data_IF_909330367632
#
_entry.id   IF_909330367632
#
_cell.length_a   1.000
_cell.length_b   1.000
_cell.length_c   1.000
_cell.angle_alpha   90.00
_cell.angle_beta   90.00
_cell.angle_gamma   90.00
#
_symmetry.space_group_name_H-M   'P 1'
#
loop_
_entity.id
_entity.type
_entity.pdbx_description
1 polymer ?
#
# COMPACT_ATOMS: atom_id res chain seq x y z
N UNK A 1 21.64 13.15 18.45
CA UNK A 1 20.72 12.63 17.44
C UNK A 1 20.51 13.82 16.59
N UNK A 2 20.99 14.30 15.53
CA UNK A 2 20.90 15.45 14.49
C UNK A 2 19.71 14.94 13.64
N UNK A 3 18.46 16.05 13.55
CA UNK A 3 18.08 15.75 12.49
C UNK A 3 18.38 16.33 11.26
N UNK A 4 18.85 15.75 10.16
CA UNK A 4 18.84 16.76 8.99
C UNK A 4 17.61 16.95 8.47
N UNK A 5 17.18 18.53 8.39
CA UNK A 5 16.33 18.99 7.26
C UNK A 5 16.40 19.00 6.02
N UNK A 6 14.93 18.36 6.04
CA UNK A 6 15.05 18.31 4.23
C UNK A 6 14.67 19.21 3.71
N UNK A 7 15.57 19.61 2.39
CA UNK A 7 15.54 20.61 1.79
C UNK A 7 14.83 20.00 0.44
N UNK A 8 13.86 20.72 0.42
CA UNK A 8 12.80 20.71 -1.45
C UNK A 8 12.82 19.62 -2.63
N UNK A 9 12.47 18.62 -1.83
CA UNK A 9 11.97 17.67 -2.79
C UNK A 9 10.48 17.41 -3.19
N UNK A 10 10.01 18.15 -4.44
CA UNK A 10 8.76 17.63 -4.73
C UNK A 10 7.80 16.69 -3.85
N UNK A 11 8.27 15.69 -3.70
CA UNK A 11 7.89 14.70 -2.93
C UNK A 11 7.32 15.13 -1.33
N UNK A 12 8.16 16.18 -0.54
CA UNK A 12 7.55 16.45 0.69
C UNK A 12 5.98 17.47 0.12
N UNK A 13 6.42 18.26 -0.72
CA UNK A 13 4.52 18.91 -1.47
C UNK A 13 3.91 18.04 -1.26
N UNK A 14 3.79 16.76 -1.70
CA UNK A 14 3.05 15.85 -1.90
C UNK A 14 2.59 15.21 -0.20
N UNK A 15 3.41 15.09 0.97
CA UNK A 15 3.04 14.54 2.21
C UNK A 15 1.94 15.54 3.08
N UNK A 16 1.90 16.53 2.68
CA UNK A 16 0.58 17.16 3.24
C UNK A 16 -0.94 16.24 3.36
N UNK A 17 -1.00 15.77 2.45
CA UNK A 17 -2.19 14.99 2.28
C UNK A 17 -1.64 13.59 2.28
N UNK A 18 -0.05 13.18 2.66
CA UNK A 18 0.39 11.77 2.93
C UNK A 18 -0.23 10.90 4.25
N UNK A 19 -0.41 10.24 3.97
CA UNK A 19 -0.75 8.85 5.17
C UNK A 19 0.51 7.38 4.89
N UNK A 20 0.70 7.18 6.36
CA UNK A 20 1.69 6.02 5.97
C UNK A 20 0.75 4.29 6.35
N UNK A 21 1.10 3.95 5.21
CA UNK A 21 0.22 2.66 4.72
C UNK A 21 1.20 1.21 5.66
N UNK A 22 2.53 2.09 5.53
CA UNK A 22 2.98 0.75 6.83
C UNK A 22 4.85 0.81 6.27
N UNK A 23 5.38 0.02 6.88
CA UNK A 23 6.63 -0.32 7.03
C UNK A 23 7.38 -1.16 7.01
N UNK A 24 8.35 -2.16 6.30
CA UNK A 24 8.90 -3.02 6.48
C UNK A 24 10.46 -3.37 5.88
N UNK A 25 11.19 -4.11 6.20
CA UNK A 25 12.75 -3.76 6.36
C UNK A 25 13.54 -2.08 5.45
N UNK A 26 12.82 -1.46 6.37
CA UNK A 26 13.47 0.06 6.44
C UNK A 26 12.60 0.83 5.20
N UNK A 27 11.77 0.49 4.34
CA UNK A 27 11.09 0.79 3.32
C UNK A 27 9.70 1.42 3.96
N UNK A 28 9.43 2.51 4.07
CA UNK A 28 7.90 3.17 3.96
C UNK A 28 7.13 2.78 2.40
N UNK A 29 5.96 2.32 2.67
CA UNK A 29 4.65 2.84 1.82
C UNK A 29 3.62 3.94 2.51
N UNK A 30 4.07 4.80 1.30
CA UNK A 30 3.22 6.24 1.56
C UNK A 30 1.69 6.34 0.75
N UNK A 31 0.50 6.50 1.03
CA UNK A 31 -0.02 6.79 0.45
C UNK A 31 -0.29 8.56 0.25
N UNK A 32 -0.51 9.38 -0.87
CA UNK A 32 -1.10 10.41 -1.14
C UNK A 32 -2.25 11.04 -1.66
N UNK A 33 -2.99 11.63 -1.09
CA UNK A 33 -4.07 12.31 -2.24
C UNK A 33 -5.24 12.93 -0.78
N UNK A 34 -6.45 13.72 -1.39
CA UNK A 34 -7.28 13.46 -0.72
C UNK A 34 -8.74 12.84 -1.20
N UNK A 35 -9.46 12.57 -0.62
CA UNK A 35 -10.55 11.37 -0.80
C UNK A 35 -11.66 12.38 -1.65
N UNK A 36 -11.97 12.04 -2.88
CA UNK A 36 -12.35 11.97 -4.05
C UNK A 36 -11.01 12.59 -4.92
N UNK A 37 -9.66 12.80 -4.91
CA UNK A 37 -8.96 12.81 -5.91
C UNK A 37 -7.70 11.65 -6.02
N UNK A 38 -7.53 11.71 -7.13
CA UNK A 38 -6.34 10.85 -7.36
C UNK A 38 -5.08 10.65 -6.70
N UNK A 39 -5.33 9.13 -5.68
CA UNK A 39 -4.59 8.86 -4.74
C UNK A 39 -3.06 8.08 -5.54
N UNK A 40 -1.98 8.79 -5.01
CA UNK A 40 -0.97 7.79 -5.39
C UNK A 40 -0.21 7.11 -4.49
N UNK A 41 0.19 5.84 -4.52
CA UNK A 41 1.38 5.42 -3.46
C UNK A 41 2.89 5.48 -4.30
N UNK A 42 3.02 5.71 -2.83
CA UNK A 42 5.32 5.74 -3.16
C UNK A 42 5.74 4.64 -2.43
N UNK A 43 6.38 4.22 -2.51
CA UNK A 43 7.66 3.24 -1.67
C UNK A 43 8.70 4.57 -1.23
N UNK A 44 9.09 4.29 -0.54
CA UNK A 44 9.98 5.65 0.26
C UNK A 44 11.43 4.51 0.75
N UNK A 45 12.39 4.91 0.72
CA UNK A 45 13.91 4.30 1.25
C UNK A 45 14.18 5.71 2.06
N UNK A 46 13.65 5.99 3.71
CA UNK A 46 14.55 6.84 3.73
C UNK A 46 16.24 7.14 4.32
N UNK A 47 16.44 6.24 4.54
CA UNK A 47 17.64 6.21 4.17
C UNK A 47 18.98 6.56 3.54
N UNK A 48 18.12 6.31 2.27
CA UNK A 48 19.54 6.57 1.39
C UNK A 48 18.07 7.58 0.78
N UNK A 49 17.13 8.63 0.81
CA UNK A 49 16.47 9.44 0.27
C UNK A 49 16.17 8.80 -1.17
N UNK A 50 16.03 7.56 -1.34
CA UNK A 50 14.77 7.15 -2.52
C UNK A 50 13.72 6.77 -2.31
N UNK A 51 12.76 7.59 -3.76
CA UNK A 51 11.40 7.61 -3.68
C UNK A 51 10.75 7.20 -4.92
N UNK A 52 9.81 6.12 -4.86
CA UNK A 52 9.37 5.59 -5.99
C UNK A 52 8.30 5.69 -5.75
N UNK A 53 7.42 6.17 -7.12
CA UNK A 53 5.89 6.27 -7.50
C UNK A 53 5.38 4.52 -8.13
N UNK A 54 4.22 3.93 -7.59
CA UNK A 54 4.11 2.71 -8.02
C UNK A 54 3.08 2.81 -8.78
N UNK A 55 2.84 2.04 -10.14
CA UNK A 55 1.78 2.39 -11.09
C UNK A 55 0.72 2.23 -10.71
N UNK A 56 -0.43 3.02 -11.36
CA UNK A 56 -1.97 3.29 -10.71
C UNK A 56 -2.55 2.48 -10.78
N UNK A 57 -3.09 1.18 -9.57
CA UNK A 57 -3.65 0.20 -9.74
C UNK A 57 -5.42 0.60 -10.41
N UNK A 58 -5.85 -0.27 -11.23
CA UNK A 58 -7.07 0.01 -11.89
C UNK A 58 -8.05 0.16 -10.64
N UNK A 59 -8.08 -0.55 -9.13
CA UNK A 59 -8.85 -0.66 -8.20
C UNK A 59 -8.78 0.68 -7.92
N UNK A 60 -7.79 1.69 -7.68
CA UNK A 60 -7.76 2.70 -7.29
C UNK A 60 -8.67 4.01 -7.68
N UNK A 61 -9.94 3.26 -8.87
CA UNK A 61 -10.68 4.27 -9.42
C UNK A 61 -11.94 3.92 -8.86
N UNK A 62 -12.11 3.45 -7.91
CA UNK A 62 -13.26 2.58 -6.90
C UNK A 62 -13.20 3.69 -6.26
N UNK A 63 -14.89 4.08 -5.91
CA UNK A 63 -15.11 4.75 -4.71
C UNK A 63 -14.99 4.62 -3.57
N UNK A 64 -14.24 3.16 -3.14
CA UNK A 64 -13.96 3.16 -1.79
C UNK A 64 -12.79 2.03 -1.61
N UNK A 65 -11.89 2.42 -1.39
CA UNK A 65 -11.00 1.68 -0.67
C UNK A 65 -10.48 2.15 0.41
N UNK A 66 -11.03 1.13 1.90
CA UNK A 66 -11.20 0.94 2.89
C UNK A 66 -9.69 1.25 3.74
N UNK A 67 -8.58 0.49 3.14
CA UNK A 67 -7.49 0.38 3.79
C UNK A 67 -6.24 -0.05 2.67
N UNK A 68 -5.11 -0.18 2.91
CA UNK A 68 -3.90 -0.66 2.09
C UNK A 68 -3.17 -1.45 3.04
N UNK A 69 -2.98 -2.33 2.57
CA UNK A 69 -1.66 -3.26 3.14
C UNK A 69 -0.46 -3.13 2.42
N UNK A 70 1.03 -3.25 3.57
CA UNK A 70 2.80 -2.83 2.68
C UNK A 70 3.16 -3.97 3.40
N UNK A 71 4.15 -5.14 2.54
CA UNK A 71 4.72 -6.16 3.58
C UNK A 71 5.82 -6.80 2.61
N UNK A 72 6.85 -6.84 2.92
CA UNK A 72 7.72 -8.12 2.41
C UNK A 72 7.38 -9.32 2.77
N UNK A 73 7.43 -10.68 1.21
CA UNK A 73 6.82 -11.58 1.84
C UNK A 73 7.83 -12.69 1.19
N UNK A 74 8.24 -12.98 2.36
CA UNK A 74 9.47 -13.85 2.37
C UNK A 74 9.53 -15.03 1.24
N UNK A 75 8.33 -15.61 1.47
CA UNK A 75 8.10 -17.21 0.77
C UNK A 75 8.45 -16.82 -0.77
N UNK A 76 8.24 -15.78 -1.35
CA UNK A 76 7.85 -14.84 -2.87
C UNK A 76 9.18 -14.28 -3.03
N UNK A 77 10.05 -13.97 -1.80
CA UNK A 77 11.37 -12.72 -1.85
C UNK A 77 10.87 -11.53 -2.34
N UNK A 78 9.95 -10.96 -2.18
CA UNK A 78 9.27 -9.71 -3.09
C UNK A 78 8.33 -8.62 -1.84
N UNK A 79 8.38 -7.77 -1.94
CA UNK A 79 7.18 -6.40 -1.30
C UNK A 79 6.09 -6.37 -2.26
N UNK A 80 4.79 -6.85 -1.01
CA UNK A 80 3.52 -6.20 -1.73
C UNK A 80 3.35 -5.18 -1.32
N UNK A 81 2.12 -5.01 -2.28
CA UNK A 81 0.75 -3.72 -1.64
C UNK A 81 -0.26 -4.69 -2.02
N UNK A 82 -1.57 -4.51 -0.94
CA UNK A 82 -2.50 -4.90 -1.05
C UNK A 82 -3.24 -4.25 -1.06
N UNK A 83 -4.34 -3.93 -2.27
CA UNK A 83 -5.15 -3.45 -2.41
C UNK A 83 -6.81 -4.16 -2.20
N UNK A 84 -7.62 -3.92 -1.05
CA UNK A 84 -8.91 -4.27 -1.30
C UNK A 84 -9.55 -3.78 -1.99
N UNK A 85 -10.71 -4.16 -2.48
CA UNK A 85 -12.14 -3.47 -3.15
C UNK A 85 -12.78 -4.53 -3.76
N UNK A 86 -14.27 -3.26 -3.54
CA UNK A 86 -15.34 -4.11 -3.98
C UNK A 86 -15.86 -4.14 -5.22
N UNK A 87 -16.07 -4.93 -5.94
CA UNK A 87 -16.50 -4.88 -7.54
C UNK A 87 -17.90 -4.69 -7.86
N UNK A 88 -18.10 -3.87 -8.96
CA UNK A 88 -19.46 -3.05 -9.03
C UNK A 88 -20.53 -4.65 -8.99
N UNK A 89 -21.52 -4.14 -8.74
CA UNK A 89 -22.51 -4.76 -8.12
C UNK A 89 -22.37 -6.61 -7.43
N UNK A 90 -21.11 -6.40 -6.69
CA UNK A 90 -20.73 -7.78 -5.82
C UNK A 90 -20.81 -7.01 -4.16
N UNK A 91 -20.94 -7.84 -3.48
CA UNK A 91 -20.92 -7.49 -2.07
C UNK A 91 -19.66 -8.11 -1.19
N UNK A 92 -18.86 -8.56 -1.77
CA UNK A 92 -17.31 -9.09 -1.75
C UNK A 92 -16.15 -8.81 -1.73
N UNK A 93 -15.51 -8.57 -0.85
CA UNK A 93 -13.79 -8.20 -1.23
C UNK A 93 -13.57 -8.83 -2.18
N UNK A 94 -13.26 -8.15 -3.27
CA UNK A 94 -11.53 -8.41 -3.73
C UNK A 94 -10.43 -7.63 -3.68
N UNK A 95 -9.02 -8.41 -4.22
CA UNK A 95 -7.85 -7.98 -4.01
C UNK A 95 -7.28 -8.13 -5.01
N UNK A 96 -6.45 -6.69 -5.19
CA UNK A 96 -5.34 -6.45 -5.95
C UNK A 96 -3.95 -6.72 -4.80
N UNK A 97 -3.11 -7.79 -5.48
CA UNK A 97 -1.37 -7.43 -5.37
C UNK A 97 -0.54 -6.90 -5.86
N UNK A 98 0.06 -5.78 -5.90
CA UNK A 98 1.15 -5.61 -6.32
C UNK A 98 2.41 -6.09 -6.21
N UNK A 99 3.36 -6.30 -7.32
CA UNK A 99 4.65 -7.80 -7.31
C UNK A 99 5.76 -6.69 -7.69
N UNK A 100 6.82 -5.78 -6.91
CA UNK A 100 7.72 -4.93 -7.04
C UNK A 100 8.38 -5.91 -7.93
N UNK A 101 8.86 -6.85 -7.89
CA UNK A 101 9.63 -8.14 -9.14
C UNK A 101 8.84 -7.86 -10.40
N UNK A 102 7.55 -7.62 -10.30
CA UNK A 102 6.92 -7.71 -11.52
C UNK A 102 6.88 -6.40 -12.28
N UNK A 103 6.69 -5.55 -11.39
CA UNK A 103 6.74 -4.48 -11.76
C UNK A 103 4.88 -4.34 -11.84
N UNK A 104 3.77 -4.82 -11.50
CA UNK A 104 2.61 -5.13 -11.85
C UNK A 104 1.66 -5.47 -10.98
N UNK A 105 0.32 -4.79 -11.24
CA UNK A 105 -0.77 -5.48 -10.09
C UNK A 105 -1.21 -6.85 -10.67
N UNK A 106 -2.00 -7.80 -9.67
CA UNK A 106 -2.37 -8.35 -9.82
C UNK A 106 -3.45 -9.01 -9.23
N UNK A 107 -4.78 -9.50 -9.84
CA UNK A 107 -5.86 -9.93 -8.57
C UNK A 107 -5.33 -11.03 -8.18
N UNK A 108 -5.83 -11.26 -6.74
CA UNK A 108 -5.40 -12.41 -6.37
C UNK A 108 -6.70 -13.06 -5.60
N UNK A 109 -8.30 -12.53 -6.03
CA UNK A 109 -9.46 -13.15 -6.00
C UNK A 109 -9.72 -13.06 -4.36
N UNK A 110 -10.70 -13.67 -3.98
CA UNK A 110 -11.41 -13.75 -2.76
C UNK A 110 -10.82 -14.94 -1.84
N UNK A 111 -10.31 -16.08 -2.43
CA UNK A 111 -9.70 -17.16 -1.83
C UNK A 111 -8.40 -17.68 -1.75
N UNK A 112 -7.77 -16.54 -1.82
CA UNK A 112 -6.00 -16.49 -2.05
C UNK A 112 -5.48 -15.61 -0.46
N UNK A 113 -6.83 -14.73 0.21
CA UNK A 113 -6.26 -14.36 1.58
C UNK A 113 -7.15 -14.65 2.74
N UNK A 114 -6.48 -15.11 4.02
CA UNK A 114 -7.49 -15.22 4.80
C UNK A 114 -7.83 -13.48 5.58
N UNK A 115 -8.88 -13.26 4.95
CA UNK A 115 -8.77 -11.75 5.70
C UNK A 115 -9.72 -11.98 6.81
N UNK A 116 -8.92 -11.93 7.97
CA UNK A 116 -10.11 -11.42 9.65
C UNK A 116 -10.21 -10.42 9.86
N UNK A 117 -11.13 -9.53 9.77
CA UNK A 117 -11.75 -8.43 10.35
C UNK A 117 -11.84 -8.54 11.44
N UNK A 118 -11.02 -7.76 12.19
CA UNK A 118 -11.28 -7.66 13.66
C UNK A 118 -11.38 -6.23 13.43
N UNK A 119 -11.76 -5.36 14.31
CA UNK A 119 -11.93 -4.09 14.69
C UNK A 119 -10.22 -3.35 14.68
N UNK A 120 -9.25 -4.02 14.48
CA UNK A 120 -8.19 -3.41 14.70
C UNK A 120 -7.18 -4.01 13.40
N UNK A 121 -7.78 -3.99 12.18
CA UNK A 121 -7.77 -4.91 11.33
C UNK A 121 -5.70 -5.19 11.02
N UNK A 122 -5.89 -6.85 10.01
CA UNK A 122 -4.83 -7.14 9.71
C UNK A 122 -5.12 -8.17 8.36
N UNK A 123 -4.30 -8.17 7.65
CA UNK A 123 -4.47 -8.77 6.15
C UNK A 123 -3.63 -10.29 6.44
N UNK A 124 -3.70 -11.36 6.11
CA UNK A 124 -2.88 -12.39 6.14
C UNK A 124 -2.55 -12.66 4.35
N UNK A 125 -1.43 -12.81 3.81
CA UNK A 125 -1.14 -13.17 2.47
C UNK A 125 -0.05 -14.08 2.61
N UNK A 126 -0.43 -15.53 2.16
CA UNK A 126 0.96 -16.16 2.26
C UNK A 126 1.62 -15.97 3.34
N UNK A 127 0.88 -16.22 4.30
CA UNK A 127 1.45 -16.24 5.70
C UNK A 127 2.51 -14.82 6.27
N UNK A 128 2.38 -13.99 5.40
CA UNK A 128 2.86 -12.67 5.88
C UNK A 128 1.80 -11.92 6.32
N UNK A 129 1.54 -11.31 7.40
CA UNK A 129 0.60 -10.15 7.92
C UNK A 129 0.70 -8.90 7.56
N UNK A 130 -0.07 -8.02 7.29
CA UNK A 130 -0.08 -6.50 6.89
C UNK A 130 -1.09 -5.68 7.78
N UNK A 131 -0.54 -4.95 8.75
CA UNK A 131 -1.24 -4.52 10.01
C UNK A 131 -1.56 -3.01 9.13
N UNK A 132 -2.62 -2.48 9.64
CA UNK A 132 -3.02 -1.24 9.48
C UNK A 132 -2.98 -0.86 10.58
N UNK A 133 -2.25 0.97 10.16
CA UNK A 133 -2.15 2.05 11.66
C UNK A 133 -3.14 2.97 11.10
N UNK A 134 -3.89 3.70 12.06
CA UNK A 134 -4.73 4.52 11.88
C UNK A 134 -3.93 5.94 12.25
#
# INVERSE_FOLDING_TARGET
MQLRRFQNNPFIDSLKHASIVGSSNGLLCVLTGLPGTLLSIYVCNPAIREVIEMPRSPSMDLPYIPFLGFAFSPTVNDYKIVIPYVPRGNHKYAFEAYSVTTNSWKNIGMGSLKVTSHPFGYITFNGSMFWFTS
#
